data_IF_253566668946
#
_entry.id   IF_253566668946
#
_cell.length_a   1.000
_cell.length_b   1.000
_cell.length_c   1.000
_cell.angle_alpha   90.00
_cell.angle_beta   90.00
_cell.angle_gamma   90.00
#
_symmetry.space_group_name_H-M   'P 1'
#
loop_
_entity.id
_entity.type
_entity.pdbx_description
1 polymer ?
#
# COMPACT_ATOMS: atom_id res chain seq x y z
N UNK A 1 24.75 -23.68 27.11
CA UNK A 1 24.88 -23.84 25.84
C UNK A 1 23.25 -24.50 25.49
N UNK A 2 21.88 -24.67 26.56
CA UNK A 2 20.61 -24.77 26.42
C UNK A 2 19.59 -23.54 26.09
N UNK A 3 20.60 -21.99 26.85
CA UNK A 3 20.12 -20.86 26.56
C UNK A 3 20.10 -20.54 24.86
N UNK A 4 20.93 -20.30 24.29
CA UNK A 4 21.18 -20.32 23.17
C UNK A 4 20.57 -21.08 21.88
N UNK A 5 20.27 -21.98 22.49
CA UNK A 5 19.40 -23.54 21.82
C UNK A 5 17.77 -23.02 21.58
N UNK A 6 17.50 -22.68 22.35
CA UNK A 6 15.83 -22.01 22.81
C UNK A 6 15.63 -20.41 22.48
N UNK A 7 16.75 -19.88 21.99
CA UNK A 7 16.80 -18.68 21.42
C UNK A 7 16.79 -18.70 20.08
N UNK A 8 17.83 -19.75 19.58
CA UNK A 8 17.44 -19.63 17.79
C UNK A 8 16.42 -20.62 17.86
N UNK A 9 15.72 -21.59 18.19
CA UNK A 9 14.24 -22.18 17.91
C UNK A 9 13.49 -21.28 18.13
N UNK A 10 13.12 -19.62 18.81
CA UNK A 10 11.96 -19.08 18.65
C UNK A 10 12.45 -18.17 17.76
N UNK A 11 13.83 -18.05 17.23
CA UNK A 11 13.93 -17.22 16.00
C UNK A 11 13.31 -17.68 15.26
N UNK A 12 13.38 -19.39 14.79
CA UNK A 12 13.13 -20.18 13.73
C UNK A 12 11.54 -20.19 13.72
N UNK A 13 10.81 -19.72 14.82
CA UNK A 13 9.39 -19.80 14.52
C UNK A 13 8.83 -18.60 14.36
N UNK A 14 9.63 -17.08 14.31
CA UNK A 14 9.53 -15.63 13.60
C UNK A 14 9.13 -15.54 12.73
N UNK A 15 8.25 -14.84 12.23
CA UNK A 15 8.33 -14.10 10.58
C UNK A 15 9.10 -13.34 10.62
N UNK A 16 9.91 -13.34 9.40
CA UNK A 16 10.73 -12.11 8.89
C UNK A 16 10.13 -10.45 9.93
N UNK A 17 8.75 -10.61 9.35
CA UNK A 17 8.21 -9.59 10.09
C UNK A 17 7.81 -8.86 11.10
N UNK A 18 7.36 -9.98 11.69
CA UNK A 18 7.15 -10.01 13.74
C UNK A 18 8.63 -9.95 14.25
N UNK A 19 10.19 -10.35 13.61
CA UNK A 19 11.54 -9.31 14.00
C UNK A 19 11.78 -7.73 13.70
N UNK A 20 10.94 -7.71 12.17
CA UNK A 20 11.24 -6.31 12.00
C UNK A 20 10.15 -5.30 12.81
N UNK A 21 8.62 -5.79 13.44
CA UNK A 21 8.46 -4.75 13.88
C UNK A 21 9.14 -4.84 15.29
N UNK A 22 9.44 -6.14 16.09
CA UNK A 22 9.66 -5.78 17.41
C UNK A 22 11.10 -4.99 17.31
N UNK A 23 11.41 -4.66 16.63
CA UNK A 23 12.85 -3.78 16.37
C UNK A 23 12.49 -2.32 15.50
N UNK A 24 10.98 -1.72 15.14
CA UNK A 24 10.47 -0.80 15.09
C UNK A 24 10.03 0.34 16.39
N UNK A 25 10.34 1.58 16.15
CA UNK A 25 10.04 2.02 17.50
C UNK A 25 8.51 2.41 17.49
N UNK A 26 7.61 2.30 19.16
CA UNK A 26 6.67 1.95 18.89
C UNK A 26 5.76 3.30 19.42
N UNK A 27 6.57 4.24 20.14
CA UNK A 27 6.52 5.03 21.74
C UNK A 27 6.23 6.43 20.92
N UNK A 28 5.92 6.70 19.81
CA UNK A 28 5.61 7.70 19.06
C UNK A 28 4.40 8.09 18.36
N UNK A 29 3.44 6.92 18.50
CA UNK A 29 1.90 7.13 17.85
C UNK A 29 1.36 6.14 18.75
N UNK A 30 -0.36 6.30 18.93
CA UNK A 30 -1.13 5.64 19.40
C UNK A 30 -2.02 5.21 18.59
N UNK A 31 -2.10 3.43 18.42
CA UNK A 31 -2.74 2.68 17.87
C UNK A 31 -3.98 2.29 18.10
N UNK A 32 -5.31 2.12 17.17
CA UNK A 32 -6.42 2.10 17.28
C UNK A 32 -6.38 0.72 16.51
N UNK A 33 -6.83 -0.47 16.99
CA UNK A 33 -6.82 -1.86 16.19
C UNK A 33 -7.80 -2.09 16.16
N UNK A 34 -8.21 -3.15 15.04
CA UNK A 34 -9.56 -3.48 14.69
C UNK A 34 -10.43 -2.66 14.61
N UNK A 35 -10.35 -2.10 13.82
CA UNK A 35 -11.55 -0.72 13.23
C UNK A 35 -12.28 -1.38 12.04
N UNK A 36 -13.51 -2.24 12.70
CA UNK A 36 -14.93 -2.58 11.19
C UNK A 36 -14.62 -1.64 10.29
N UNK A 37 -14.39 -1.54 8.67
CA UNK A 37 -14.76 -1.06 7.97
C UNK A 37 -15.91 -1.69 7.16
N UNK A 38 -16.19 -2.69 7.04
CA UNK A 38 -17.50 -3.91 6.46
C UNK A 38 -18.14 -4.95 7.54
N UNK A 39 -18.81 -5.78 6.81
CA UNK A 39 -19.05 -7.04 7.74
C UNK A 39 -18.38 -8.36 7.53
N UNK A 40 -17.63 -8.41 7.03
CA UNK A 40 -16.78 -9.78 6.92
C UNK A 40 -15.13 -9.21 8.02
N UNK A 41 -15.36 -10.82 8.81
CA UNK A 41 -14.41 -10.66 9.65
C UNK A 41 -12.67 -10.08 9.04
N UNK A 42 -12.82 -10.12 7.94
CA UNK A 42 -11.48 -9.55 7.20
C UNK A 42 -11.47 -8.08 6.92
N UNK A 43 -12.94 -7.46 6.68
CA UNK A 43 -12.81 -6.17 6.29
C UNK A 43 -12.67 -5.06 7.90
N UNK A 44 -11.24 -5.50 8.49
CA UNK A 44 -10.90 -4.45 9.73
C UNK A 44 -9.83 -3.45 9.02
N UNK A 45 -9.47 -2.73 9.93
CA UNK A 45 -8.12 -2.08 9.38
C UNK A 45 -7.71 -1.70 11.10
N UNK A 46 -6.45 -1.14 10.97
CA UNK A 46 -5.66 -0.52 12.32
C UNK A 46 -5.01 0.90 11.86
N UNK A 47 -5.34 1.48 12.66
CA UNK A 47 -4.85 3.35 12.72
C UNK A 47 -4.07 3.98 13.20
N UNK A 48 -3.22 4.30 13.09
CA UNK A 48 -2.06 4.53 13.64
C UNK A 48 -1.86 6.21 13.78
N UNK A 49 -2.52 6.58 15.24
CA UNK A 49 -2.13 8.83 14.77
C UNK A 49 -0.43 8.66 15.48
N UNK A 50 0.09 9.74 14.95
CA UNK A 50 0.83 10.04 15.94
C UNK A 50 0.68 11.12 17.15
N UNK A 51 1.84 11.11 17.86
CA UNK A 51 1.68 11.51 19.27
C UNK A 51 1.38 12.95 19.16
N UNK A 52 2.58 13.39 18.40
CA UNK A 52 2.68 14.73 17.55
C UNK A 52 2.64 15.09 16.28
N UNK A 53 1.34 15.71 16.33
CA UNK A 53 0.87 16.13 14.63
C UNK A 53 0.33 17.29 14.89
N UNK A 54 0.30 18.25 13.67
CA UNK A 54 -0.89 19.27 13.14
C UNK A 54 -2.17 18.79 13.10
N UNK A 55 -2.82 19.61 12.90
CA UNK A 55 -4.52 19.36 12.44
C UNK A 55 -4.88 19.16 11.03
N UNK A 56 -3.89 19.29 10.53
CA UNK A 56 -4.16 19.31 8.83
C UNK A 56 -2.93 18.29 8.42
N UNK A 57 -2.31 17.49 9.37
CA UNK A 57 -1.18 16.16 9.20
C UNK A 57 -1.98 15.26 8.06
N UNK A 58 -1.29 14.90 6.78
CA UNK A 58 -1.52 14.35 5.92
C UNK A 58 -1.94 12.59 6.59
N UNK A 59 -2.97 12.46 6.10
CA UNK A 59 -3.43 10.74 6.13
C UNK A 59 -3.28 10.12 4.98
N UNK A 60 -2.71 8.35 5.16
CA UNK A 60 -2.20 7.37 4.35
C UNK A 60 -2.72 6.40 4.66
N UNK A 61 -3.05 5.70 3.59
CA UNK A 61 -3.67 4.20 3.66
C UNK A 61 -2.56 3.42 2.70
N UNK A 62 -2.10 2.20 3.46
CA UNK A 62 -1.40 1.39 2.84
C UNK A 62 -1.59 0.43 2.76
N UNK A 63 -2.25 -0.38 1.70
CA UNK A 63 -2.29 -1.66 0.86
C UNK A 63 -1.05 -2.72 0.97
N UNK A 64 -1.17 -3.32 2.23
CA UNK A 64 0.22 -4.67 1.88
C UNK A 64 -0.09 -5.75 0.36
N UNK A 65 1.16 -6.14 0.48
CA UNK A 65 0.99 -7.29 -0.43
C UNK A 65 1.63 -8.91 -0.23
N UNK A 66 0.67 -9.37 -1.06
CA UNK A 66 0.82 -10.81 -0.63
C UNK A 66 0.61 -11.78 -1.86
N UNK A 67 0.59 -11.19 -3.10
CA UNK A 67 -0.39 -11.84 -4.37
C UNK A 67 -1.53 -12.24 -4.25
N UNK A 68 -2.38 -11.53 -3.70
CA UNK A 68 -3.83 -11.43 -3.40
C UNK A 68 -4.03 -12.76 -2.61
N UNK A 69 -3.48 -13.26 -1.65
CA UNK A 69 -3.81 -14.06 -0.94
C UNK A 69 -3.49 -13.45 0.72
N UNK A 70 -4.20 -14.49 1.42
CA UNK A 70 -4.20 -13.71 2.93
C UNK A 70 -2.82 -13.33 3.43
N UNK A 71 -2.69 -12.50 4.07
CA UNK A 71 -2.01 -11.98 5.22
C UNK A 71 -2.54 -11.03 6.05
N UNK A 72 -1.73 -10.46 6.80
CA UNK A 72 -2.20 -9.70 8.20
C UNK A 72 -1.76 -8.20 8.26
N UNK A 73 -2.63 -7.52 7.90
CA UNK A 73 -1.78 -5.94 8.42
C UNK A 73 -1.13 -6.08 9.54
N UNK A 74 -1.10 -6.49 10.29
CA UNK A 74 0.00 -6.82 11.68
C UNK A 74 1.02 -7.23 11.64
N UNK A 75 1.42 -7.50 10.07
CA UNK A 75 3.08 -8.02 9.51
C UNK A 75 3.53 -6.34 9.33
N UNK A 76 2.78 -5.97 8.75
CA UNK A 76 3.55 -4.36 8.42
C UNK A 76 3.08 -3.14 9.29
N UNK A 77 2.78 -3.58 10.76
CA UNK A 77 3.08 -2.32 11.50
C UNK A 77 4.29 -1.66 11.69
N UNK A 78 5.27 -2.08 10.78
CA UNK A 78 6.81 -1.33 10.84
C UNK A 78 6.48 -0.08 9.84
N UNK A 79 5.72 -0.26 8.39
CA UNK A 79 5.15 0.99 7.78
C UNK A 79 4.97 1.86 8.54
N UNK A 80 3.69 1.87 9.15
CA UNK A 80 3.33 2.66 10.27
C UNK A 80 3.94 3.16 11.54
N UNK A 81 4.67 2.59 11.87
CA UNK A 81 5.90 3.02 12.84
C UNK A 81 6.89 3.98 11.76
N UNK A 82 7.19 3.50 10.93
CA UNK A 82 7.97 4.39 9.85
C UNK A 82 7.12 6.02 10.00
N UNK A 83 6.53 5.52 9.45
CA UNK A 83 5.42 7.24 8.56
C UNK A 83 5.17 8.39 9.95
N UNK A 84 4.58 7.42 10.58
CA UNK A 84 4.01 7.87 12.06
C UNK A 84 5.33 8.87 12.94
N UNK A 85 6.42 8.35 12.29
CA UNK A 85 7.29 9.03 13.11
C UNK A 85 7.73 10.44 12.13
N UNK A 86 7.24 10.60 10.95
CA UNK A 86 7.46 12.01 10.32
C UNK A 86 5.66 12.76 10.01
N UNK A 87 4.92 12.58 11.05
CA UNK A 87 3.76 12.77 11.89
C UNK A 87 2.42 12.92 10.81
N UNK A 88 2.83 11.50 9.94
CA UNK A 88 1.54 11.16 8.93
C UNK A 88 0.60 10.41 9.86
N UNK A 89 -0.47 10.62 9.24
CA UNK A 89 -1.64 9.02 9.69
C UNK A 89 -1.82 8.40 9.12
N UNK A 90 -1.39 6.97 9.49
CA UNK A 90 -1.05 5.62 8.51
C UNK A 90 -2.67 5.08 8.89
N UNK A 91 -3.03 4.21 7.97
CA UNK A 91 -4.33 3.37 8.35
C UNK A 91 -3.46 2.06 7.14
N UNK A 92 -3.70 0.54 7.83
CA UNK A 92 -3.60 -0.27 7.27
C UNK A 92 -4.68 -1.58 7.30
N UNK A 93 -5.73 -1.75 5.91
CA UNK A 93 -6.60 -2.65 6.13
C UNK A 93 -6.53 -3.82 5.87
N UNK A 94 -6.38 -4.73 6.36
CA UNK A 94 -6.82 -6.35 5.87
C UNK A 94 -8.04 -6.03 4.99
N UNK A 95 -8.17 -7.03 3.86
CA UNK A 95 -9.26 -7.16 2.76
C UNK A 95 -9.25 -8.70 2.68
N UNK A 96 -10.30 -8.80 1.89
CA UNK A 96 -11.16 -10.14 1.72
C UNK A 96 -9.80 -10.63 0.22
N UNK A 97 -9.47 -11.98 0.17
CA UNK A 97 -8.11 -12.16 -0.34
C UNK A 97 -8.78 -13.78 -0.89
N UNK A 98 -7.74 -14.45 -2.32
CA UNK A 98 -8.07 -15.69 -2.53
C UNK A 98 -7.08 -16.66 -1.76
N UNK A 99 -8.05 -17.84 -1.93
CA UNK A 99 -9.51 -17.90 -2.36
C UNK A 99 -10.87 -18.03 -1.90
N UNK A 100 -10.98 -16.75 -1.16
CA UNK A 100 -12.00 -16.44 0.05
C UNK A 100 -13.12 -15.35 -1.18
N UNK A 101 -12.17 -14.68 -2.42
CA UNK A 101 -12.60 -13.92 -2.85
C UNK A 101 -11.76 -13.86 -4.49
N UNK A 102 -12.58 -13.47 -5.36
CA UNK A 102 -11.84 -12.92 -6.71
C UNK A 102 -11.82 -11.58 -6.61
N UNK A 103 -10.97 -11.08 -8.15
CA UNK A 103 -11.10 -9.54 -8.77
C UNK A 103 -12.20 -9.34 -9.00
N UNK A 104 -12.73 -8.28 -8.46
CA UNK A 104 -12.40 -7.34 -8.03
C UNK A 104 -12.71 -7.27 -6.42
N UNK A 105 -13.27 -8.09 -5.63
CA UNK A 105 -13.25 -8.00 -4.43
C UNK A 105 -12.90 -7.08 -3.79
N UNK A 106 -11.65 -7.44 -3.75
CA UNK A 106 -10.45 -7.00 -2.96
C UNK A 106 -10.12 -5.32 -2.98
N UNK A 107 -10.53 -4.91 -4.23
CA UNK A 107 -10.60 -3.56 -4.51
C UNK A 107 -11.91 -3.12 -4.39
N UNK A 108 -12.94 -3.35 -4.19
CA UNK A 108 -13.97 -3.06 -3.65
C UNK A 108 -13.81 -2.72 -2.23
N UNK A 109 -13.33 -3.84 -1.46
CA UNK A 109 -13.00 -3.63 0.43
C UNK A 109 -11.82 -2.49 0.45
N UNK A 110 -10.63 -2.55 -0.30
CA UNK A 110 -9.84 -1.03 -0.57
C UNK A 110 -10.54 0.16 -0.54
N UNK A 111 -11.80 0.22 -1.39
CA UNK A 111 -13.04 1.42 -1.90
C UNK A 111 -13.57 1.56 -0.28
N UNK A 112 -13.89 0.24 0.50
CA UNK A 112 -14.67 0.54 1.11
C UNK A 112 -13.85 1.42 2.61
N UNK A 113 -12.55 0.40 2.53
CA UNK A 113 -11.85 0.91 3.68
C UNK A 113 -11.71 2.32 3.25
N UNK A 114 -11.38 2.98 2.32
CA UNK A 114 -10.93 4.74 1.96
C UNK A 114 -12.58 5.22 2.51
N UNK A 115 -13.63 4.66 2.05
CA UNK A 115 -15.20 5.25 2.26
C UNK A 115 -14.82 5.53 4.06
N UNK A 116 -14.44 4.40 4.94
CA UNK A 116 -14.56 4.14 6.63
C UNK A 116 -13.62 5.34 6.55
N UNK A 117 -12.57 5.97 6.49
CA UNK A 117 -11.54 6.99 6.30
C UNK A 117 -12.36 8.27 6.27
N UNK A 118 -12.62 8.23 5.59
CA UNK A 118 -13.63 9.71 5.42
C UNK A 118 -15.01 10.09 6.34
N UNK A 119 -15.25 8.44 6.93
CA UNK A 119 -16.67 8.81 7.96
C UNK A 119 -15.66 9.14 9.08
N UNK A 120 -14.51 8.51 9.19
CA UNK A 120 -13.80 8.35 11.12
C UNK A 120 -12.80 9.66 11.16
N UNK A 121 -12.17 10.10 9.52
CA UNK A 121 -10.77 10.85 9.69
C UNK A 121 -11.15 11.92 9.72
N UNK A 122 -11.30 13.63 10.47
CA UNK A 122 -11.73 14.82 10.31
C UNK A 122 -11.01 15.11 9.39
N UNK A 123 -11.14 16.28 8.57
CA UNK A 123 -10.57 16.90 7.59
C UNK A 123 -10.14 16.20 6.14
N UNK A 124 -10.52 14.64 6.01
CA UNK A 124 -10.40 14.00 4.79
C UNK A 124 -11.84 14.17 3.88
N UNK A 125 -12.48 13.85 4.46
CA UNK A 125 -13.94 14.07 3.14
C UNK A 125 -14.12 15.56 3.04
N UNK A 126 -13.68 16.55 3.26
CA UNK A 126 -13.89 17.92 2.90
C UNK A 126 -12.34 18.33 1.98
N UNK A 127 -11.44 17.49 1.95
CA UNK A 127 -9.41 17.68 1.70
C UNK A 127 -9.22 18.80 2.35
N UNK A 128 -9.39 19.14 3.22
CA UNK A 128 -8.77 19.79 4.31
C UNK A 128 -7.48 19.59 4.97
N UNK A 129 -7.22 17.63 5.43
CA UNK A 129 -6.61 16.73 5.22
C UNK A 129 -5.96 15.99 3.95
N UNK A 130 -4.89 16.43 3.37
CA UNK A 130 -4.38 15.34 2.33
C UNK A 130 -4.35 13.56 2.32
N UNK A 131 -5.14 13.22 1.37
CA UNK A 131 -5.37 11.68 1.55
C UNK A 131 -4.09 11.33 0.51
N UNK A 132 -3.19 10.38 0.65
CA UNK A 132 -2.54 9.37 0.27
C UNK A 132 -3.32 8.16 0.12
N UNK A 133 -3.21 6.88 -0.66
CA UNK A 133 -3.06 6.04 -1.27
C UNK A 133 -1.36 5.08 -1.43
N UNK A 134 -0.78 4.35 -0.81
CA UNK A 134 0.62 4.24 -0.52
C UNK A 134 -0.20 2.15 -0.53
N UNK A 135 1.02 1.43 -1.50
CA UNK A 135 0.55 0.11 -1.94
C UNK A 135 2.05 -0.61 -2.37
N UNK A 136 2.80 -1.99 -1.99
CA UNK A 136 3.38 -2.90 -2.38
C UNK A 136 2.88 -4.16 -2.89
N UNK A 137 3.21 -4.48 -3.98
CA UNK A 137 3.14 -5.71 -4.89
C UNK A 137 1.44 -5.74 -5.32
N UNK A 138 0.95 -6.63 -4.71
CA UNK A 138 -0.33 -6.93 -4.94
C UNK A 138 -1.17 -5.68 -4.34
N UNK A 139 -1.05 -5.32 -3.28
CA UNK A 139 -1.26 -4.07 -2.75
C UNK A 139 -1.43 -2.56 -3.29
N UNK A 140 -0.16 -2.35 -4.41
CA UNK A 140 0.02 -1.96 -4.92
C UNK A 140 -0.76 -1.53 -6.23
N UNK A 141 -1.18 -2.56 -6.85
CA UNK A 141 -2.29 -2.69 -8.00
C UNK A 141 -3.90 -2.49 -7.30
N UNK A 142 -4.24 -2.77 -5.91
CA UNK A 142 -5.17 -2.32 -5.46
C UNK A 142 -4.92 -0.66 -5.32
N UNK A 143 -4.38 0.33 -4.53
CA UNK A 143 -4.08 1.44 -4.63
C UNK A 143 -4.11 2.06 -5.74
N UNK A 144 -3.56 1.34 -6.84
CA UNK A 144 -3.80 2.24 -8.42
C UNK A 144 -4.76 2.13 -8.92
N UNK A 145 -5.36 1.01 -8.32
CA UNK A 145 -6.81 1.20 -9.29
C UNK A 145 -7.88 1.88 -8.44
N UNK A 146 -7.59 1.95 -6.94
CA UNK A 146 -8.40 3.23 -6.60
C UNK A 146 -8.04 4.74 -6.99
N UNK A 147 -7.03 4.58 -7.08
CA UNK A 147 -6.19 6.19 -7.76
C UNK A 147 -6.69 6.28 -9.04
N UNK A 148 -6.95 5.45 -9.87
CA UNK A 148 -6.99 5.95 -11.53
C UNK A 148 -8.25 5.30 -12.10
N UNK A 149 -9.10 4.59 -11.11
CA UNK A 149 -10.09 4.09 -11.74
C UNK A 149 -11.40 4.65 -10.83
N UNK A 150 -11.84 6.22 -11.21
CA UNK A 150 -13.07 6.14 -10.40
C UNK A 150 -14.38 5.73 -10.10
N UNK A 151 -14.54 4.54 -10.96
CA UNK A 151 -15.88 3.53 -10.64
C UNK A 151 -15.45 2.85 -9.21
N UNK A 152 -14.53 2.75 -8.55
CA UNK A 152 -14.58 2.23 -7.35
C UNK A 152 -14.52 3.16 -6.27
N UNK A 153 -14.22 4.55 -6.27
CA UNK A 153 -14.24 5.32 -5.37
C UNK A 153 -16.04 6.01 -5.30
N UNK A 154 -15.95 5.80 -6.27
CA UNK A 154 -17.71 6.41 -7.20
C UNK A 154 -18.96 5.27 -6.56
N UNK A 155 -18.81 4.54 -6.32
CA UNK A 155 -19.30 2.80 -5.84
C UNK A 155 -19.76 3.32 -4.34
N UNK A 156 -18.99 3.90 -3.50
CA UNK A 156 -19.02 4.00 -2.12
C UNK A 156 -19.49 4.88 -1.33
N UNK A 157 -19.02 5.99 -2.25
CA UNK A 157 -19.34 7.82 -1.82
C UNK A 157 -20.06 8.23 -3.25
N UNK A 158 -20.50 9.63 -2.91
CA UNK A 158 -20.79 10.19 -3.89
C UNK A 158 -20.27 11.29 -4.55
N UNK A 159 -19.57 11.62 -3.19
CA UNK A 159 -18.30 12.99 -3.06
C UNK A 159 -16.90 12.24 -2.86
N UNK A 160 -16.37 11.30 -3.94
CA UNK A 160 -14.84 10.86 -3.60
C UNK A 160 -14.34 11.61 -2.92
N UNK A 161 -13.10 11.84 -2.14
CA UNK A 161 -12.10 12.46 -1.40
C UNK A 161 -11.19 13.05 -3.07
N UNK A 162 -10.72 14.08 -2.70
CA UNK A 162 -9.40 14.36 -3.54
C UNK A 162 -8.21 13.78 -3.21
N UNK A 163 -7.90 12.88 -3.81
CA UNK A 163 -6.73 12.25 -3.32
C UNK A 163 -5.20 13.55 -4.05
N UNK A 164 -4.35 13.54 -2.91
CA UNK A 164 -3.30 14.18 -2.59
C UNK A 164 -2.08 13.55 -3.60
N UNK A 165 -2.25 12.03 -3.38
CA UNK A 165 -1.28 11.02 -4.26
C UNK A 165 -1.54 9.63 -4.06
N UNK A 166 -0.65 9.06 -5.45
CA UNK A 166 -0.68 7.94 -5.18
C UNK A 166 0.74 6.92 -5.16
N UNK A 167 1.48 6.45 -4.38
CA UNK A 167 2.31 5.93 -4.17
C UNK A 167 2.46 3.77 -4.14
N UNK A 168 2.95 3.32 -5.36
CA UNK A 168 3.04 2.41 -5.86
C UNK A 168 4.47 2.11 -5.51
N UNK A 169 4.51 0.56 -4.72
CA UNK A 169 6.05 -0.15 -4.49
C UNK A 169 6.03 -1.72 -4.80
N UNK A 170 6.86 -1.67 -5.75
CA UNK A 170 6.65 -2.82 -6.55
C UNK A 170 5.29 -3.78 -7.49
N UNK A 171 5.00 -2.66 -8.04
CA UNK A 171 3.30 -2.91 -8.19
C UNK A 171 3.06 -3.68 -9.83
N UNK A 172 2.45 -4.53 -10.05
CA UNK A 172 2.25 -5.09 -10.95
C UNK A 172 0.54 -3.92 -11.52
N UNK A 173 1.04 -3.33 -12.90
CA UNK A 173 0.04 -2.59 -13.32
C UNK A 173 -0.41 -2.59 -14.60
N UNK A 174 0.69 -3.46 -15.20
CA UNK A 174 -0.09 -4.08 -16.70
C UNK A 174 0.97 -5.50 -16.74
N UNK A 175 -0.06 -6.47 -16.22
CA UNK A 175 0.29 -7.65 -15.99
C UNK A 175 0.25 -8.73 -16.61
N UNK A 176 -0.99 -8.64 -17.92
CA UNK A 176 -1.27 -9.67 -18.97
C UNK A 176 -0.56 -10.17 -20.02
N UNK A 177 -0.74 -11.14 -20.48
CA UNK A 177 -0.83 -12.24 -20.24
C UNK A 177 -0.61 -12.58 -18.59
N UNK A 178 -1.51 -13.66 -18.47
CA UNK A 178 -0.91 -14.52 -16.92
C UNK A 178 -0.39 -15.44 -17.13
N UNK A 179 1.04 -15.21 -16.61
CA UNK A 179 1.66 -16.35 -16.38
C UNK A 179 1.55 -17.69 -15.51
N UNK A 180 1.16 -17.57 -14.13
CA UNK A 180 0.81 -18.03 -13.16
C UNK A 180 -0.28 -18.95 -13.51
N UNK A 181 -0.87 -20.54 -13.01
CA UNK A 181 -1.78 -20.56 -12.87
C UNK A 181 -2.89 -20.31 -12.01
N UNK A 182 -2.44 -19.61 -10.34
CA UNK A 182 -3.38 -19.43 -9.70
C UNK A 182 -3.35 -17.65 -10.22
N UNK A 183 -3.07 -17.11 -10.72
CA UNK A 183 -3.74 -15.93 -10.95
C UNK A 183 -4.80 -15.58 -11.98
N UNK A 184 -4.52 -16.91 -12.83
CA UNK A 184 -6.01 -17.03 -13.50
C UNK A 184 -7.14 -17.28 -13.08
N UNK A 185 -7.29 -17.92 -11.48
CA UNK A 185 -7.84 -17.77 -10.67
C UNK A 185 -9.12 -16.48 -10.01
N UNK A 186 -7.48 -16.19 -9.11
CA UNK A 186 -7.82 -14.92 -8.97
C UNK A 186 -7.64 -13.78 -9.89
N UNK A 187 -8.25 -13.97 -11.59
CA UNK A 187 -8.31 -12.64 -12.16
C UNK A 187 -9.31 -13.68 -13.21
N UNK A 188 -10.43 -13.87 -13.04
CA UNK A 188 -11.51 -14.04 -13.89
C UNK A 188 -11.41 -13.50 -15.18
N UNK A 189 -11.68 -14.46 -16.56
CA UNK A 189 -11.05 -14.30 -18.19
C UNK A 189 -11.93 -12.94 -17.99
N UNK A 190 -13.39 -12.65 -17.64
CA UNK A 190 -13.96 -11.75 -18.17
C UNK A 190 -13.87 -10.39 -17.41
N UNK A 191 -12.97 -9.92 -16.33
CA UNK A 191 -12.60 -9.23 -15.70
C UNK A 191 -10.82 -8.49 -15.76
N UNK A 192 -10.37 -9.81 -16.53
CA UNK A 192 -9.16 -9.29 -16.62
C UNK A 192 -8.76 -7.68 -17.29
N UNK A 193 -9.40 -7.09 -18.11
CA UNK A 193 -8.84 -5.96 -18.74
C UNK A 193 -9.18 -5.01 -17.50
N UNK A 194 -10.15 -4.84 -16.67
CA UNK A 194 -10.11 -4.41 -16.00
C UNK A 194 -9.18 -4.69 -14.46
N UNK A 195 -8.71 -5.57 -14.91
CA UNK A 195 -7.64 -5.69 -13.53
C UNK A 195 -6.14 -4.53 -14.01
N UNK A 196 -5.88 -4.58 -14.63
CA UNK A 196 -4.93 -3.60 -15.18
C UNK A 196 -4.87 -1.93 -14.53
N UNK A 197 -4.10 -1.94 -14.02
CA UNK A 197 -4.19 -0.28 -14.07
C UNK A 197 -3.61 0.97 -15.23
N UNK A 198 -2.89 0.13 -15.82
CA UNK A 198 -2.75 1.44 -16.47
C UNK A 198 -3.51 1.57 -17.72
N UNK A 199 -4.77 1.07 -17.71
CA UNK A 199 -5.42 0.50 -18.41
C UNK A 199 -6.80 2.01 -18.37
N UNK A 200 -6.53 2.40 -17.08
CA UNK A 200 -7.22 3.78 -16.40
C UNK A 200 -7.11 5.38 -16.30
N UNK A 201 -5.60 5.14 -16.85
CA UNK A 201 -4.80 6.35 -16.18
C UNK A 201 -5.14 7.33 -17.36
N UNK A 202 -5.16 8.54 -16.55
CA UNK A 202 -6.25 9.86 -17.18
C UNK A 202 -5.47 11.16 -16.84
N UNK A 203 -5.76 12.43 -17.25
CA UNK A 203 -5.07 13.56 -17.07
C UNK A 203 -5.54 13.55 -15.49
N UNK A 204 -6.51 13.08 -14.88
CA UNK A 204 -7.59 13.79 -13.64
C UNK A 204 -6.22 12.20 -12.58
N UNK A 205 -5.55 11.72 -12.78
CA UNK A 205 -4.79 11.11 -12.36
C UNK A 205 -4.20 11.58 -10.83
N UNK A 206 -3.68 11.65 -9.36
CA UNK A 206 -3.48 12.30 -8.17
C UNK A 206 -2.12 11.62 -8.91
N UNK A 207 -0.88 13.12 -8.41
CA UNK A 207 0.54 13.09 -8.47
C UNK A 207 1.14 11.33 -7.91
N UNK A 208 1.54 10.65 -8.60
CA UNK A 208 2.31 9.90 -8.41
C UNK A 208 3.70 9.32 -8.40
N UNK A 209 4.34 8.91 -7.00
CA UNK A 209 5.61 8.05 -7.04
C UNK A 209 5.13 6.22 -6.81
N UNK A 210 6.39 6.28 -7.98
CA UNK A 210 6.63 4.65 -8.10
C UNK A 210 8.07 4.36 -8.02
N UNK A 211 8.16 3.52 -7.08
CA UNK A 211 9.65 2.68 -6.48
C UNK A 211 9.35 1.59 -7.15
N UNK A 212 10.73 1.11 -7.31
CA UNK A 212 10.91 -0.13 -8.05
C UNK A 212 12.47 -0.78 -7.80
N UNK A 213 12.60 -1.84 -7.12
CA UNK A 213 13.65 -2.27 -7.42
C UNK A 213 14.35 -3.17 -8.76
N UNK A 214 15.48 -2.49 -9.17
CA UNK A 214 16.13 -3.51 -10.52
C UNK A 214 16.08 -5.18 -10.68
N UNK A 215 16.29 -5.47 -9.23
CA UNK A 215 16.55 -7.14 -8.99
C UNK A 215 15.24 -7.85 -8.61
N UNK A 216 14.21 -7.08 -8.44
CA UNK A 216 13.05 -7.62 -9.05
C UNK A 216 12.40 -8.09 -9.64
N UNK A 217 12.40 -9.81 -9.46
CA UNK A 217 12.49 -11.23 -10.48
C UNK A 217 10.85 -11.65 -10.14
N UNK A 218 9.58 -10.83 -9.35
CA UNK A 218 8.43 -11.28 -8.99
C UNK A 218 7.27 -10.73 -9.02
N UNK A 219 7.56 -9.01 -9.23
CA UNK A 219 6.67 -8.19 -10.55
C UNK A 219 8.04 -7.40 -11.40
N UNK A 220 8.16 -7.16 -12.31
CA UNK A 220 9.53 -7.07 -13.32
C UNK A 220 9.22 -5.51 -13.19
N UNK A 221 10.68 -5.08 -13.20
CA UNK A 221 10.22 -3.56 -12.87
C UNK A 221 9.81 -2.39 -14.11
N UNK A 222 9.60 -3.32 -15.13
CA UNK A 222 8.62 -2.84 -16.52
C UNK A 222 7.32 -2.22 -16.37
N UNK A 223 6.59 -2.85 -15.08
CA UNK A 223 5.37 -2.45 -14.52
C UNK A 223 5.22 -0.83 -14.26
N UNK A 224 5.95 -0.97 -13.31
CA UNK A 224 6.45 0.56 -13.23
C UNK A 224 7.20 1.47 -14.01
N UNK A 225 7.83 1.24 -15.05
CA UNK A 225 8.55 2.17 -15.93
C UNK A 225 7.16 2.34 -17.31
N UNK A 226 6.42 1.28 -17.92
CA UNK A 226 5.28 1.71 -18.38
C UNK A 226 4.28 2.45 -17.61
N UNK A 227 3.62 2.34 -16.27
CA UNK A 227 2.94 3.62 -15.57
C UNK A 227 3.10 4.74 -15.59
N UNK A 228 5.06 4.57 -15.62
CA UNK A 228 5.52 6.11 -15.22
C UNK A 228 5.28 6.58 -16.83
N UNK A 229 5.67 6.00 -17.57
CA UNK A 229 5.34 6.77 -19.32
C UNK A 229 4.01 6.99 -19.27
N UNK A 230 3.57 5.83 -19.37
CA UNK A 230 1.67 6.36 -19.53
C UNK A 230 0.95 7.61 -18.50
N UNK A 231 1.87 7.51 -17.74
CA UNK A 231 1.39 9.13 -16.61
C UNK A 231 1.91 10.32 -17.19
N UNK A 232 3.20 10.13 -17.81
CA UNK A 232 3.67 11.39 -18.33
C UNK A 232 2.61 11.94 -19.61
N UNK A 233 2.32 10.90 -20.85
CA UNK A 233 1.79 11.20 -21.64
C UNK A 233 0.72 12.05 -21.37
N UNK A 234 -0.43 11.41 -20.40
CA UNK A 234 -1.77 12.18 -19.76
C UNK A 234 -1.30 13.36 -19.24
N UNK A 235 0.42 13.49 -18.57
CA UNK A 235 0.61 15.12 -17.90
C UNK A 235 0.54 14.91 -16.81
N UNK A 236 0.09 13.96 -16.17
CA UNK A 236 0.46 13.57 -15.15
C UNK A 236 1.78 13.88 -14.34
N UNK A 237 1.71 14.59 -13.07
CA UNK A 237 3.08 14.78 -12.24
C UNK A 237 3.64 13.39 -11.81
N UNK A 238 4.41 12.60 -12.39
CA UNK A 238 5.17 11.18 -12.02
C UNK A 238 6.61 11.56 -11.63
N UNK A 239 6.73 10.68 -10.22
CA UNK A 239 8.31 10.56 -10.01
C UNK A 239 8.67 9.16 -10.22
N UNK A 240 9.53 8.38 -11.19
CA UNK A 240 9.93 6.95 -11.23
C UNK A 240 11.34 6.99 -10.22
N UNK A 241 11.12 5.92 -8.88
CA UNK A 241 11.97 5.53 -8.51
C UNK A 241 12.97 4.31 -8.54
N UNK A 242 14.19 4.05 -8.95
CA UNK A 242 14.90 2.83 -9.47
C UNK A 242 15.66 2.29 -8.43
N UNK A 243 15.71 1.66 -7.96
CA UNK A 243 16.83 1.33 -6.91
C UNK A 243 17.98 -0.12 -7.52
N UNK A 244 18.86 0.21 -7.93
CA UNK A 244 19.83 -0.88 -8.41
C UNK A 244 19.75 -1.94 -7.36
N UNK A 245 20.26 -3.46 -7.30
CA UNK A 245 20.20 -4.27 -6.87
C UNK A 245 19.52 -4.65 -5.44
N UNK A 246 18.55 -3.49 -5.88
CA UNK A 246 17.08 -3.86 -4.70
C UNK A 246 16.18 -4.58 -5.49
N UNK A 247 15.44 -5.60 -4.66
CA UNK A 247 14.41 -7.16 -4.99
C UNK A 247 13.53 -6.29 -4.38
N UNK A 248 12.36 -7.10 -5.14
CA UNK A 248 10.51 -6.83 -4.39
C UNK A 248 10.79 -6.76 -3.17
N UNK A 249 10.88 -7.62 -2.11
CA UNK A 249 10.64 -7.33 -0.86
C UNK A 249 11.48 -6.40 -0.36
N UNK A 250 12.81 -5.69 -0.91
CA UNK A 250 13.58 -4.82 -0.16
C UNK A 250 13.15 -3.62 -0.41
N UNK A 251 12.25 -3.19 -0.94
CA UNK A 251 11.99 -2.30 -1.38
C UNK A 251 10.79 -1.42 -0.02
N UNK A 252 9.95 -2.16 0.14
CA UNK A 252 9.04 -2.48 1.43
C UNK A 252 9.81 -2.42 2.59
N UNK A 253 10.61 -3.41 2.63
CA UNK A 253 11.04 -3.11 4.22
C UNK A 253 12.62 -2.34 3.99
N UNK A 254 12.93 -1.60 3.40
CA UNK A 254 13.35 -0.62 3.41
C UNK A 254 12.75 0.53 4.22
N UNK A 255 11.31 0.66 4.18
CA UNK A 255 10.59 1.46 4.95
C UNK A 255 10.80 1.87 6.54
N UNK A 256 11.32 0.41 6.92
CA UNK A 256 11.38 -0.35 8.57
C UNK A 256 12.54 0.36 8.97
N UNK A 257 12.32 1.32 10.15
CA UNK A 257 13.51 2.16 10.95
C UNK A 257 15.09 1.13 10.44
N UNK A 258 14.71 -0.27 11.54
CA UNK A 258 15.83 -0.89 11.27
C UNK A 258 16.55 -1.36 10.03
N UNK A 259 16.08 -0.88 9.04
CA UNK A 259 16.29 -1.64 7.71
C UNK A 259 16.47 0.22 6.78
N UNK A 260 16.98 1.00 6.81
CA UNK A 260 16.54 2.26 6.21
C UNK A 260 17.92 2.62 5.11
N UNK A 261 18.88 2.11 5.60
CA UNK A 261 20.19 1.76 5.10
C UNK A 261 20.12 1.04 3.72
N UNK A 262 18.95 0.16 3.23
CA UNK A 262 18.79 -0.35 2.19
C UNK A 262 18.88 0.96 0.88
N UNK A 263 17.63 1.03 1.10
CA UNK A 263 17.78 2.42 -0.03
C UNK A 263 16.46 3.56 0.50
N UNK A 264 16.63 4.65 -0.42
CA UNK A 264 16.01 5.72 -0.05
C UNK A 264 14.41 5.85 -0.08
N UNK A 265 13.88 4.64 -0.11
CA UNK A 265 12.50 4.10 -0.48
C UNK A 265 11.64 5.37 1.35
N UNK A 266 12.02 5.40 2.14
CA UNK A 266 11.17 6.41 3.29
C UNK A 266 11.19 7.17 2.29
N UNK A 267 12.65 8.19 2.18
CA UNK A 267 12.71 9.60 1.92
C UNK A 267 12.08 10.15 0.96
N UNK A 268 11.98 9.34 -0.01
CA UNK A 268 11.41 9.65 -1.48
C UNK A 268 9.62 9.54 -0.88
N UNK A 269 9.25 8.67 -0.31
CA UNK A 269 7.64 8.85 0.18
C UNK A 269 7.38 10.17 0.87
N UNK A 270 8.24 10.22 2.18
CA UNK A 270 7.92 11.77 2.65
C UNK A 270 8.02 12.62 1.78
N UNK A 271 9.27 12.67 1.45
CA UNK A 271 9.18 13.80 0.22
C UNK A 271 8.12 13.86 -1.02
N UNK A 272 7.39 13.38 -1.44
CA UNK A 272 6.03 13.13 -1.64
C UNK A 272 4.97 13.83 -1.29
N UNK A 273 4.64 13.54 -0.06
CA UNK A 273 4.00 13.62 1.06
C UNK A 273 4.11 15.23 1.70
N UNK A 274 5.37 16.20 1.46
CA UNK A 274 5.63 17.19 2.08
C UNK A 274 5.85 17.80 1.29
N UNK A 275 5.88 17.69 -0.19
CA UNK A 275 6.18 18.46 -1.58
C UNK A 275 4.71 19.63 -1.63
N UNK A 276 3.56 19.50 -0.82
CA UNK A 276 2.13 20.19 -0.52
C UNK A 276 2.89 21.94 0.17
#
# INVERSE_FOLDING_TARGET
ATILLVAAVLLAACRPTTAINAFSPSDHYIKEAGQAYGADPRQQLDLYRPTERADDAPVLVFFYGNGWREAARADFEFVAAALTSDGITVLIPDYRAHPQVTFPAFVEDGAAAVRWVMDNIAGVADGTRPLYLMGHSAGAQIAALLALDPRYLAAVTESPPPLAGFIGLSGPYDFLPLDEGYLQTVFPEETRPQSQPINFVSAAAPRTLLVHGTDDRRVLPEHSRRLAQRLEEEGVPVTLRMYDGTGHVRVVAALAPPLQFIDDTLDDVVALIRAD
#
